data_IF_652670094643
#
_entry.id   IF_652670094643
#
_cell.length_a   1.000
_cell.length_b   1.000
_cell.length_c   1.000
_cell.angle_alpha   90.00
_cell.angle_beta   90.00
_cell.angle_gamma   90.00
#
_symmetry.space_group_name_H-M   'P 1'
#
loop_
_entity.id
_entity.type
_entity.pdbx_description
1 polymer ?
#
# COMPACT_ATOMS: atom_id res chain seq x y z
N UNK A 1 -67.54 38.35 19.29
CA UNK A 1 -66.76 39.58 18.60
C UNK A 1 -65.21 38.86 18.35
N UNK A 2 -64.56 39.34 17.12
CA UNK A 2 -63.68 39.63 16.05
C UNK A 2 -62.52 37.95 15.72
N UNK A 3 -62.93 37.95 14.58
CA UNK A 3 -62.31 36.90 14.01
C UNK A 3 -60.85 37.71 13.66
N UNK A 4 -60.01 36.86 13.23
CA UNK A 4 -58.89 37.21 12.31
C UNK A 4 -57.69 36.82 12.31
N UNK A 5 -57.01 35.55 11.44
CA UNK A 5 -55.96 35.32 10.70
C UNK A 5 -54.78 35.25 11.44
N UNK A 6 -54.12 33.98 10.77
CA UNK A 6 -53.38 33.73 9.40
C UNK A 6 -52.57 32.71 9.26
N UNK A 7 -53.00 31.45 8.64
CA UNK A 7 -52.36 30.90 7.30
C UNK A 7 -50.73 31.08 7.34
N UNK A 8 -49.98 30.37 7.19
CA UNK A 8 -49.87 29.50 6.20
C UNK A 8 -49.42 28.20 5.88
N UNK A 9 -49.41 27.41 5.12
CA UNK A 9 -48.48 26.21 4.39
C UNK A 9 -47.48 25.76 4.89
N UNK A 10 -47.23 23.98 4.00
CA UNK A 10 -47.32 23.80 3.27
C UNK A 10 -46.15 22.74 2.96
N UNK A 11 -46.74 21.18 2.51
CA UNK A 11 -46.17 20.33 1.58
C UNK A 11 -44.58 20.12 1.85
N UNK A 12 -43.80 19.04 2.19
CA UNK A 12 -43.87 18.01 1.50
C UNK A 12 -42.24 17.73 0.68
N UNK A 13 -41.54 17.16 0.71
CA UNK A 13 -40.59 16.90 -0.22
C UNK A 13 -39.40 15.55 0.66
N UNK A 14 -40.28 14.17 0.16
CA UNK A 14 -39.34 13.59 0.03
C UNK A 14 -37.93 13.63 -0.65
N UNK A 15 -36.94 12.78 -0.35
CA UNK A 15 -35.65 12.67 -0.75
C UNK A 15 -34.41 13.06 -0.19
N UNK A 16 -33.32 12.68 0.57
CA UNK A 16 -31.99 12.63 0.53
C UNK A 16 -31.56 11.90 0.58
N UNK A 17 -31.11 10.33 -0.63
CA UNK A 17 -30.06 9.48 -0.67
C UNK A 17 -28.94 9.83 0.18
N UNK A 18 -28.00 9.25 0.44
CA UNK A 18 -26.39 8.98 -0.14
C UNK A 18 -25.46 9.49 1.02
N UNK A 19 -24.29 8.23 0.65
CA UNK A 19 -22.93 8.87 0.98
C UNK A 19 -22.08 8.52 2.12
N UNK A 20 -21.99 7.49 2.79
CA UNK A 20 -20.52 7.66 3.34
C UNK A 20 -19.58 6.43 3.02
N UNK A 21 -19.83 6.38 1.65
CA UNK A 21 -18.84 5.31 1.11
C UNK A 21 -17.89 6.75 -0.33
N UNK A 22 -16.97 7.63 0.53
CA UNK A 22 -16.11 8.44 -0.21
C UNK A 22 -15.15 9.18 0.48
N UNK A 23 -13.56 8.13 0.47
CA UNK A 23 -12.28 9.35 0.72
C UNK A 23 -11.63 7.75 0.30
N UNK A 24 -11.81 7.06 -1.42
CA UNK A 24 -10.50 6.38 -1.69
C UNK A 24 -10.41 7.22 -2.90
N UNK A 25 -9.87 8.29 -3.09
CA UNK A 25 -9.28 9.55 -4.04
C UNK A 25 -7.86 9.18 -4.19
N UNK A 26 -7.15 8.84 -5.47
CA UNK A 26 -6.24 8.72 -5.60
C UNK A 26 -5.17 9.08 -5.10
N UNK A 27 -5.34 10.36 -4.39
CA UNK A 27 -4.72 11.23 -3.38
C UNK A 27 -4.30 9.93 -2.13
N UNK A 28 -5.00 9.18 -1.48
CA UNK A 28 -5.27 8.70 -0.49
C UNK A 28 -4.23 7.44 -0.59
N UNK A 29 -4.96 6.71 -1.93
CA UNK A 29 -3.78 5.79 -2.28
C UNK A 29 -2.64 5.94 -2.15
N UNK A 30 -1.88 7.00 -3.09
CA UNK A 30 -0.51 7.18 -3.28
C UNK A 30 -0.46 7.61 -1.21
N UNK A 31 -0.77 8.13 -0.18
CA UNK A 31 -0.51 8.45 0.90
C UNK A 31 -0.47 6.99 1.34
N UNK A 32 -1.37 6.06 0.99
CA UNK A 32 -1.04 4.55 1.84
C UNK A 32 0.04 4.43 1.45
N UNK A 33 0.16 4.25 0.41
CA UNK A 33 1.67 3.64 -0.42
C UNK A 33 2.92 4.32 0.41
N UNK A 34 2.75 5.14 0.55
CA UNK A 34 3.81 6.61 1.21
C UNK A 34 4.19 6.11 2.89
N UNK A 35 2.60 5.53 3.42
CA UNK A 35 2.91 4.91 4.85
C UNK A 35 3.40 3.41 4.65
N UNK A 36 3.25 2.81 3.82
CA UNK A 36 3.64 1.26 3.78
C UNK A 36 5.37 0.55 3.00
N UNK A 37 5.77 2.10 2.22
CA UNK A 37 7.12 2.35 2.38
C UNK A 37 7.87 3.02 3.64
N UNK A 38 7.34 3.14 4.80
CA UNK A 38 7.81 4.36 5.76
C UNK A 38 8.20 2.84 6.48
N UNK A 39 6.96 2.40 6.79
CA UNK A 39 7.27 0.81 7.89
C UNK A 39 7.69 -0.15 7.52
N UNK A 40 8.22 -0.53 5.93
CA UNK A 40 8.55 -1.50 5.34
C UNK A 40 10.37 -0.91 5.82
N UNK A 41 10.92 0.25 5.36
CA UNK A 41 12.14 0.71 5.57
C UNK A 41 12.53 0.64 7.09
N UNK A 42 11.81 0.95 7.77
CA UNK A 42 11.94 0.81 9.33
C UNK A 42 12.25 -1.01 10.21
N UNK A 43 11.12 -1.45 9.44
CA UNK A 43 11.12 -3.29 9.58
C UNK A 43 12.76 -3.57 8.86
N UNK A 44 13.13 -3.01 7.51
CA UNK A 44 14.38 -3.97 7.21
C UNK A 44 15.47 -2.98 7.91
N UNK A 45 15.73 -1.68 8.50
CA UNK A 45 16.57 -1.46 9.49
C UNK A 45 16.68 -2.41 10.83
N UNK A 46 15.26 -2.73 11.27
CA UNK A 46 15.16 -3.63 12.75
C UNK A 46 15.84 -4.70 12.39
N UNK A 47 15.64 -5.34 11.13
CA UNK A 47 16.01 -6.66 11.05
C UNK A 47 17.37 -6.56 10.37
N UNK A 48 18.25 -5.83 10.25
CA UNK A 48 19.61 -4.93 10.34
C UNK A 48 20.28 -4.63 11.73
N UNK A 49 19.13 -4.95 12.45
CA UNK A 49 19.83 -4.36 13.77
C UNK A 49 20.88 -3.36 13.75
N UNK A 50 20.38 -2.22 12.72
CA UNK A 50 20.96 -1.35 12.89
C UNK A 50 20.25 0.12 13.78
N UNK A 51 20.49 1.25 13.86
CA UNK A 51 19.89 2.39 14.65
C UNK A 51 19.43 3.56 12.94
N UNK A 52 18.80 4.28 13.65
CA UNK A 52 18.03 5.10 12.60
C UNK A 52 19.08 6.15 12.19
N UNK A 53 19.91 6.42 13.19
CA UNK A 53 21.30 7.21 12.87
C UNK A 53 22.23 6.72 11.89
N UNK A 54 22.26 5.55 12.29
CA UNK A 54 23.62 4.49 11.52
C UNK A 54 22.53 4.49 10.27
N UNK A 55 22.00 4.24 9.71
CA UNK A 55 21.20 4.51 8.66
C UNK A 55 21.07 5.64 8.26
N UNK A 56 20.56 6.29 8.75
CA UNK A 56 20.66 8.00 7.91
C UNK A 56 22.59 8.35 7.62
N UNK A 57 23.55 7.79 8.06
CA UNK A 57 24.68 7.96 8.06
C UNK A 57 25.38 7.29 6.65
N UNK A 58 24.55 5.81 6.67
CA UNK A 58 24.90 4.80 5.55
C UNK A 58 24.55 5.24 4.67
N UNK A 59 22.86 5.92 4.54
CA UNK A 59 22.61 6.15 3.16
C UNK A 59 23.11 7.90 2.65
N UNK A 60 23.41 8.10 3.60
CA UNK A 60 23.69 9.85 3.45
C UNK A 60 22.54 10.41 2.75
N UNK A 61 21.73 10.46 3.84
CA UNK A 61 20.67 11.12 3.99
C UNK A 61 20.61 11.84 5.53
N UNK A 62 19.87 13.29 5.89
CA UNK A 62 20.00 13.63 7.19
C UNK A 62 18.46 12.68 8.32
N UNK A 63 19.37 12.80 8.97
CA UNK A 63 18.79 12.07 10.33
C UNK A 63 17.14 12.28 10.71
N UNK A 64 16.57 13.74 10.14
CA UNK A 64 15.55 14.07 10.77
C UNK A 64 14.32 13.64 9.49
N UNK A 65 15.00 13.95 8.45
CA UNK A 65 14.22 13.42 7.07
C UNK A 65 13.74 12.08 6.75
N UNK A 66 14.98 11.04 7.13
CA UNK A 66 14.92 9.64 7.52
C UNK A 66 13.56 9.29 8.58
N UNK A 67 13.81 9.77 9.31
CA UNK A 67 12.58 10.27 11.07
C UNK A 67 11.05 10.35 10.20
N UNK A 68 11.46 11.40 8.92
CA UNK A 68 9.94 11.52 8.74
C UNK A 68 9.00 10.85 7.46
N UNK A 69 10.33 10.15 7.01
CA UNK A 69 9.68 8.58 5.92
C UNK A 69 9.43 7.58 6.64
N UNK A 70 10.10 7.19 7.66
CA UNK A 70 9.95 6.11 8.35
C UNK A 70 8.33 6.34 9.18
N UNK A 71 7.82 7.40 9.59
CA UNK A 71 6.74 7.73 9.79
C UNK A 71 5.53 7.93 8.72
N UNK A 72 5.69 7.89 7.41
CA UNK A 72 4.93 8.02 6.11
C UNK A 72 4.25 9.71 5.99
N UNK A 73 5.12 10.52 6.93
CA UNK A 73 5.17 11.98 6.72
C UNK A 73 5.48 12.44 5.75
N UNK A 74 6.50 12.19 4.94
CA UNK A 74 7.30 12.32 3.69
C UNK A 74 7.35 11.23 2.73
N UNK A 75 6.69 11.38 1.77
CA UNK A 75 7.33 10.71 0.31
C UNK A 75 8.19 10.92 0.03
N UNK A 76 9.21 9.52 -0.20
CA UNK A 76 10.83 9.95 -1.04
C UNK A 76 11.07 9.87 -2.20
N UNK A 77 12.24 10.67 -2.95
CA UNK A 77 12.11 10.23 -4.28
C UNK A 77 12.77 9.01 -4.31
N UNK A 78 12.65 8.50 -5.66
CA UNK A 78 13.56 7.41 -6.27
C UNK A 78 15.25 7.45 -5.81
N UNK A 79 15.86 9.11 -5.99
CA UNK A 79 17.51 8.83 -5.51
C UNK A 79 17.61 8.54 -3.93
N UNK A 80 16.53 9.26 -3.56
CA UNK A 80 16.59 8.67 -1.91
C UNK A 80 16.37 7.36 -1.51
N UNK A 81 15.21 6.48 -2.07
CA UNK A 81 14.99 5.40 -2.45
C UNK A 81 16.01 4.23 -2.22
N UNK A 82 17.17 4.79 -3.53
CA UNK A 82 18.51 3.97 -3.94
C UNK A 82 19.33 3.98 -2.84
N UNK A 83 19.29 4.92 -1.83
CA UNK A 83 20.12 5.56 -1.04
C UNK A 83 20.33 4.92 0.04
N UNK A 84 19.04 4.98 0.59
CA UNK A 84 18.51 4.06 1.62
C UNK A 84 18.52 2.25 1.64
N UNK A 85 18.33 2.17 0.40
CA UNK A 85 18.85 0.60 -0.39
C UNK A 85 20.00 0.09 -0.21
N UNK A 86 20.86 1.63 -0.30
CA UNK A 86 22.20 0.98 -0.29
C UNK A 86 23.10 0.63 1.20
N UNK A 87 22.52 1.96 2.00
CA UNK A 87 22.50 2.02 3.80
C UNK A 87 21.77 0.52 4.48
N UNK A 88 21.43 0.42 3.56
CA UNK A 88 20.22 -1.32 4.24
C UNK A 88 20.88 -2.65 3.76
N UNK A 89 21.81 -2.72 2.32
CA UNK A 89 22.13 -3.09 1.47
C UNK A 89 20.97 -4.82 1.12
N UNK A 90 19.91 -3.72 0.98
CA UNK A 90 19.59 -4.71 0.20
C UNK A 90 18.45 -4.18 -1.43
N UNK A 91 18.16 -4.82 -2.56
CA UNK A 91 18.08 -3.60 -3.82
C UNK A 91 17.33 -2.97 -3.66
N UNK A 92 17.48 -1.51 -4.24
CA UNK A 92 16.65 -0.53 -4.78
C UNK A 92 15.11 -0.89 -4.97
N UNK A 93 15.21 -1.95 -6.42
CA UNK A 93 14.06 -2.52 -6.73
C UNK A 93 12.65 -2.96 -5.57
N UNK A 94 13.37 -3.54 -4.51
CA UNK A 94 12.09 -3.65 -3.26
C UNK A 94 12.30 -2.96 -2.81
N UNK A 95 12.58 -1.83 -2.53
CA UNK A 95 11.62 -0.33 -2.37
C UNK A 95 10.64 0.17 -3.54
N UNK A 96 11.20 0.32 -4.77
CA UNK A 96 10.36 0.89 -5.87
C UNK A 96 8.65 0.23 -5.66
N UNK A 97 8.95 -1.34 -5.79
CA UNK A 97 7.60 -1.90 -5.72
C UNK A 97 6.88 -1.40 -4.56
N UNK A 98 7.47 -1.48 -3.41
CA UNK A 98 6.70 -1.42 -1.77
C UNK A 98 6.34 0.09 -2.54
N UNK A 99 7.24 1.05 -2.72
CA UNK A 99 6.57 3.02 -2.90
C UNK A 99 5.89 2.76 -4.34
N UNK A 100 5.18 1.81 -4.85
CA UNK A 100 4.38 1.75 -6.42
C UNK A 100 5.18 2.66 -7.01
N UNK A 101 6.50 2.82 -6.76
CA UNK A 101 7.21 3.51 -8.18
C UNK A 101 7.57 2.63 -9.86
N UNK A 102 7.45 1.19 -9.11
CA UNK A 102 7.93 0.32 -9.81
C UNK A 102 6.64 -0.85 -9.70
N UNK A 103 5.62 -1.31 -11.13
CA UNK A 103 4.79 -2.20 -11.13
C UNK A 103 5.69 -3.40 -10.84
N UNK A 104 5.39 -4.19 -9.66
CA UNK A 104 5.88 -5.72 -9.96
C UNK A 104 6.08 -6.46 -10.81
N UNK A 105 7.33 -7.03 -11.10
CA UNK A 105 7.60 -6.65 -12.52
C UNK A 105 6.69 -8.00 -12.89
N UNK A 106 5.76 -7.86 -14.02
CA UNK A 106 4.70 -9.19 -14.34
C UNK A 106 5.41 -10.08 -14.86
N UNK A 107 6.54 -10.99 -14.05
CA UNK A 107 7.42 -11.36 -14.89
C UNK A 107 8.42 -12.10 -13.32
N UNK A 108 8.39 -12.43 -12.71
CA UNK A 108 9.27 -13.06 -11.85
C UNK A 108 10.08 -14.09 -12.30
N UNK A 109 11.18 -14.36 -11.60
CA UNK A 109 12.49 -15.49 -12.03
C UNK A 109 11.23 -17.01 -12.23
N UNK A 110 10.34 -17.09 -11.34
CA UNK A 110 9.74 -18.21 -12.41
C UNK A 110 9.14 -17.94 -13.38
N UNK A 111 8.29 -17.07 -13.98
CA UNK A 111 7.91 -16.47 -14.80
C UNK A 111 8.72 -16.74 -16.18
N UNK A 112 9.90 -16.09 -15.66
CA UNK A 112 11.09 -16.39 -16.83
C UNK A 112 11.45 -17.56 -16.39
N UNK A 113 11.47 -18.42 -15.99
CA UNK A 113 11.98 -20.28 -16.10
C UNK A 113 10.96 -20.67 -16.90
N UNK A 114 9.30 -20.65 -16.56
CA UNK A 114 8.75 -20.85 -17.47
C UNK A 114 8.34 -20.74 -19.07
N UNK A 115 8.39 -19.71 -19.22
CA UNK A 115 8.65 -18.83 -20.77
C UNK A 115 10.27 -19.63 -21.25
N UNK A 116 11.24 -19.65 -21.05
CA UNK A 116 12.71 -19.71 -21.19
C UNK A 116 12.30 -21.69 -21.45
N UNK A 117 11.75 -22.56 -21.01
CA UNK A 117 11.45 -24.05 -21.10
C UNK A 117 11.08 -23.94 -22.42
N UNK A 118 11.88 -24.91 -22.75
CA UNK A 118 11.65 -25.50 -24.89
C UNK A 118 10.85 -26.67 -24.45
N UNK A 119 10.88 -27.19 -23.28
CA UNK A 119 10.12 -28.80 -23.29
C UNK A 119 8.59 -28.11 -23.56
N UNK A 120 8.12 -26.75 -23.15
CA UNK A 120 6.88 -26.74 -22.98
C UNK A 120 5.90 -25.95 -24.21
N UNK A 121 5.51 -26.40 -24.66
CA UNK A 121 4.03 -25.54 -25.43
C UNK A 121 3.70 -24.15 -25.16
N UNK A 122 3.18 -23.46 -25.84
CA UNK A 122 2.79 -22.31 -25.61
C UNK A 122 1.41 -22.25 -24.62
N UNK A 123 1.02 -23.48 -24.96
CA UNK A 123 -0.09 -23.37 -24.02
C UNK A 123 -0.02 -23.91 -22.97
N UNK A 124 0.58 -25.05 -22.76
CA UNK A 124 1.33 -25.88 -21.46
C UNK A 124 1.94 -24.27 -20.65
N UNK A 125 2.78 -23.31 -21.04
CA UNK A 125 3.31 -22.51 -20.43
C UNK A 125 2.27 -21.31 -19.87
N UNK A 126 1.33 -21.34 -21.10
CA UNK A 126 0.09 -20.16 -20.50
C UNK A 126 -0.89 -20.72 -19.32
N UNK A 127 -1.10 -22.02 -19.51
CA UNK A 127 -2.09 -22.58 -17.87
C UNK A 127 -0.89 -22.59 -16.56
N UNK A 128 0.74 -22.50 -16.85
CA UNK A 128 1.10 -22.64 -15.76
C UNK A 128 1.10 -21.57 -15.21
N UNK A 129 1.54 -20.47 -15.99
CA UNK A 129 1.33 -19.00 -15.94
C UNK A 129 -0.19 -18.23 -14.97
N UNK A 130 -1.09 -19.21 -15.65
CA UNK A 130 -2.72 -18.57 -14.84
C UNK A 130 -2.40 -19.16 -13.57
N UNK A 131 -1.80 -20.59 -13.21
CA UNK A 131 -2.22 -21.16 -12.09
C UNK A 131 -1.22 -20.35 -11.29
N UNK A 132 0.09 -20.05 -11.33
CA UNK A 132 1.10 -19.51 -10.78
C UNK A 132 0.29 -17.70 -10.48
N UNK A 133 -0.22 -17.18 -11.30
CA UNK A 133 -1.07 -16.41 -10.96
C UNK A 133 -2.44 -15.90 -9.72
N UNK A 134 -3.46 -17.55 -9.95
CA UNK A 134 -4.36 -17.61 -9.46
C UNK A 134 -3.55 -17.42 -7.84
N UNK A 135 -2.58 -18.52 -7.60
CA UNK A 135 -2.03 -18.60 -6.34
C UNK A 135 -1.42 -17.23 -5.50
N UNK A 136 -0.85 -16.46 -6.72
CA UNK A 136 -0.38 -15.25 -6.17
C UNK A 136 -1.12 -14.26 -5.80
N UNK A 137 -2.97 -13.79 -6.38
CA UNK A 137 -3.88 -13.42 -5.78
C UNK A 137 -4.36 -14.29 -4.88
N UNK A 138 -4.48 -15.30 -4.37
CA UNK A 138 -4.99 -16.07 -3.49
C UNK A 138 -4.44 -15.59 -2.37
N UNK A 139 -3.18 -15.68 -2.23
CA UNK A 139 -2.70 -15.28 -1.14
C UNK A 139 -2.19 -13.56 -0.79
N UNK A 140 -2.25 -12.91 -1.90
CA UNK A 140 -2.56 -11.68 -1.21
C UNK A 140 -4.01 -11.34 -0.83
N UNK A 141 -5.09 -11.92 -0.98
CA UNK A 141 -6.02 -11.71 -0.42
C UNK A 141 -6.21 -12.45 1.26
N UNK A 142 -5.39 -13.11 1.58
CA UNK A 142 -5.05 -13.97 2.25
C UNK A 142 -4.95 -12.98 3.41
N UNK A 143 -3.38 -12.20 3.28
CA UNK A 143 -2.89 -11.68 4.01
C UNK A 143 -3.70 -10.15 4.59
N UNK A 144 -4.88 -9.47 3.14
CA UNK A 144 -5.32 -8.77 3.64
C UNK A 144 -6.45 -9.28 4.48
N UNK A 145 -6.84 -9.95 4.71
CA UNK A 145 -7.91 -10.81 5.15
C UNK A 145 -7.61 -10.96 6.77
N UNK A 146 -6.31 -11.14 6.86
CA UNK A 146 -5.56 -11.52 8.05
C UNK A 146 -5.70 -10.60 9.14
N UNK A 147 -5.33 -9.47 8.70
CA UNK A 147 -5.59 -8.04 9.06
C UNK A 147 -6.71 -7.30 9.80
N UNK A 148 -7.84 -7.74 9.03
CA UNK A 148 -8.79 -7.39 10.07
C UNK A 148 -9.90 -8.44 11.08
N UNK A 149 -8.63 -8.18 12.32
CA UNK A 149 -9.69 -8.95 13.24
C UNK A 149 -9.86 -8.03 14.18
N UNK A 150 -10.90 -7.42 14.54
CA UNK A 150 -11.72 -6.75 15.25
C UNK A 150 -11.58 -6.82 16.78
N UNK A 151 -10.43 -6.61 17.69
CA UNK A 151 -9.95 -6.45 18.97
C UNK A 151 -11.69 -6.54 19.57
N UNK A 152 -11.96 -7.69 20.02
CA UNK A 152 -13.12 -7.83 20.93
C UNK A 152 -12.77 -7.56 22.70
N UNK A 153 -13.01 -6.57 22.62
CA UNK A 153 -13.03 -5.81 23.77
C UNK A 153 -14.22 -6.64 24.96
N UNK A 154 -13.58 -7.55 25.59
CA UNK A 154 -14.75 -8.27 26.79
C UNK A 154 -14.60 -7.32 28.01
N UNK A 155 -15.63 -6.21 27.83
CA UNK A 155 -15.61 -5.61 29.07
C UNK A 155 -16.32 -6.58 30.24
N UNK A 156 -15.54 -6.78 31.43
CA UNK A 156 -16.51 -7.12 32.80
C UNK A 156 -15.91 -6.26 33.44
#
# INVERSE_FOLDING_TARGET
MARTSTRDGGHDETSSAAGSAESDGPMDRVASLGKDIGAYIRQQRNHAKISLRQLSKLAGVSNPYLSQIERGLRKPSAEILQQIAKGLRISAEALYVQAGILDRPVGGPVVDAVRADASLTERQKQVLLDVYESFLRENQGMEAAGEQRPDRKHKE
#
